data_IF_760482722397
#
_entry.id   IF_760482722397
#
_cell.length_a   1.000
_cell.length_b   1.000
_cell.length_c   1.000
_cell.angle_alpha   90.00
_cell.angle_beta   90.00
_cell.angle_gamma   90.00
#
_symmetry.space_group_name_H-M   'P 1'
#
loop_
_entity.id
_entity.type
_entity.pdbx_description
1 polymer ?
#
# COMPACT_ATOMS: atom_id res chain seq x y z
N UNK A 1 3.76 -30.31 -55.86
CA UNK A 1 4.92 -29.53 -55.62
C UNK A 1 4.74 -27.88 -55.09
N UNK A 2 4.69 -27.69 -53.58
CA UNK A 2 4.25 -27.02 -52.54
C UNK A 2 5.29 -25.90 -52.46
N UNK A 3 4.60 -24.93 -52.83
CA UNK A 3 5.81 -23.14 -52.50
C UNK A 3 5.24 -22.71 -51.76
N UNK A 4 6.45 -22.11 -50.33
CA UNK A 4 6.29 -21.55 -49.35
C UNK A 4 6.92 -19.97 -49.80
N UNK A 5 6.42 -18.83 -49.10
CA UNK A 5 7.10 -17.55 -49.05
C UNK A 5 8.44 -17.62 -48.95
N UNK A 6 8.90 -18.52 -48.11
CA UNK A 6 10.35 -18.67 -48.62
C UNK A 6 11.07 -19.27 -49.88
N UNK A 7 10.17 -19.29 -50.70
CA UNK A 7 10.53 -20.22 -52.09
C UNK A 7 10.99 -21.38 -51.79
N UNK A 8 11.13 -22.16 -50.84
CA UNK A 8 11.48 -23.52 -49.81
C UNK A 8 10.26 -24.49 -51.42
N UNK A 9 11.31 -25.59 -52.28
CA UNK A 9 10.34 -26.12 -52.85
C UNK A 9 10.38 -27.55 -52.29
N UNK A 10 9.38 -28.13 -51.97
CA UNK A 10 8.96 -29.09 -51.27
C UNK A 10 8.52 -30.22 -52.58
N UNK A 11 9.17 -31.40 -52.66
CA UNK A 11 8.42 -32.19 -53.84
C UNK A 11 8.08 -33.66 -52.69
N UNK A 12 6.78 -34.09 -52.55
CA UNK A 12 6.53 -35.07 -52.34
C UNK A 12 6.14 -36.26 -53.58
N UNK A 13 6.13 -37.50 -53.45
CA UNK A 13 5.86 -38.11 -54.06
C UNK A 13 3.77 -38.82 -53.61
N UNK A 14 3.46 -38.25 -54.58
CA UNK A 14 1.68 -38.62 -54.16
C UNK A 14 1.51 -40.45 -54.03
N UNK A 15 1.49 -40.75 -52.34
CA UNK A 15 0.91 -42.67 -52.00
C UNK A 15 -0.50 -42.03 -51.67
N UNK A 16 -1.33 -42.99 -52.12
CA UNK A 16 -2.66 -43.26 -51.70
C UNK A 16 -2.64 -42.47 -50.12
N UNK A 17 -2.91 -41.08 -50.05
CA UNK A 17 -3.02 -40.45 -48.02
C UNK A 17 -2.65 -39.55 -48.43
N UNK A 18 -2.97 -38.51 -47.40
CA UNK A 18 -2.88 -37.54 -47.30
C UNK A 18 -1.41 -36.82 -46.43
N UNK A 19 -0.91 -36.38 -47.35
CA UNK A 19 0.63 -35.45 -46.70
C UNK A 19 0.53 -34.69 -45.92
N UNK A 20 1.08 -34.07 -45.11
CA UNK A 20 1.13 -33.30 -43.55
C UNK A 20 2.97 -32.72 -43.44
N UNK A 21 2.33 -31.63 -44.08
CA UNK A 21 3.40 -30.12 -43.95
C UNK A 21 2.86 -29.35 -42.97
N UNK A 22 3.88 -28.57 -42.34
CA UNK A 22 3.92 -27.82 -41.14
C UNK A 22 4.57 -26.37 -41.88
N UNK A 23 3.75 -25.04 -41.15
CA UNK A 23 4.78 -24.41 -41.32
C UNK A 23 5.12 -23.79 -40.64
N UNK A 24 5.93 -23.51 -40.01
CA UNK A 24 6.39 -22.61 -38.78
C UNK A 24 7.03 -21.53 -38.37
N UNK A 25 6.98 -20.61 -39.80
CA UNK A 25 7.20 -19.36 -39.52
C UNK A 25 5.92 -18.38 -39.85
N UNK A 26 6.29 -17.58 -38.67
CA UNK A 26 4.95 -15.80 -38.58
C UNK A 26 5.19 -15.39 -39.52
N UNK A 27 3.73 -14.97 -39.90
CA UNK A 27 3.31 -14.01 -40.50
C UNK A 27 3.51 -12.67 -39.79
N UNK A 28 4.12 -11.83 -40.80
CA UNK A 28 4.60 -10.41 -40.04
C UNK A 28 3.75 -9.52 -40.76
N UNK A 29 3.04 -8.25 -40.14
CA UNK A 29 2.29 -7.26 -40.60
C UNK A 29 0.96 -7.24 -40.93
N UNK A 30 0.51 -8.23 -40.24
CA UNK A 30 -0.71 -8.64 -40.78
C UNK A 30 -0.76 -9.74 -42.41
N UNK A 31 -0.09 -9.96 -42.68
CA UNK A 31 0.19 -10.30 -44.30
C UNK A 31 0.19 -11.88 -44.07
N UNK A 32 -0.60 -12.89 -44.58
CA UNK A 32 -0.72 -14.04 -45.20
C UNK A 32 -0.04 -14.85 -45.92
N UNK A 33 0.62 -16.32 -45.40
CA UNK A 33 1.48 -17.14 -46.03
C UNK A 33 0.50 -17.35 -47.59
N UNK A 34 1.06 -16.80 -48.75
CA UNK A 34 0.59 -17.85 -49.40
C UNK A 34 1.45 -19.42 -49.52
N UNK A 35 0.35 -21.03 -49.89
CA UNK A 35 0.77 -21.93 -49.77
C UNK A 35 -0.27 -22.64 -51.02
N UNK A 36 0.86 -22.33 -52.29
CA UNK A 36 0.75 -22.75 -53.58
C UNK A 36 0.32 -24.48 -53.59
N UNK A 37 -0.07 -25.37 -54.15
CA UNK A 37 -0.30 -26.34 -55.06
C UNK A 37 -0.31 -27.11 -56.11
N UNK A 38 0.83 -27.48 -56.19
CA UNK A 38 0.61 -27.55 -57.87
C UNK A 38 0.75 -29.41 -58.05
N UNK A 39 -0.48 -30.13 -58.50
CA UNK A 39 -0.36 -31.55 -58.64
C UNK A 39 -0.15 -31.56 -60.39
N UNK A 40 0.42 -32.46 -60.42
CA UNK A 40 0.77 -33.10 -62.10
C UNK A 40 0.42 -34.20 -62.31
N UNK A 41 -0.54 -34.58 -63.62
CA UNK A 41 -0.54 -35.90 -64.05
C UNK A 41 0.35 -36.92 -64.51
N UNK A 42 0.44 -37.99 -64.97
CA UNK A 42 1.34 -38.85 -66.11
C UNK A 42 1.40 -37.95 -66.94
N UNK A 43 0.35 -37.53 -67.56
CA UNK A 43 0.10 -37.05 -69.07
C UNK A 43 0.92 -35.38 -68.98
N UNK A 44 1.23 -35.21 -68.09
CA UNK A 44 1.66 -33.29 -67.77
C UNK A 44 1.18 -32.40 -67.29
N UNK A 45 -0.19 -32.88 -67.41
CA UNK A 45 -1.60 -31.42 -66.75
C UNK A 45 -1.36 -31.37 -65.73
N UNK A 46 -1.45 -29.91 -65.33
CA UNK A 46 -1.56 -29.47 -64.05
C UNK A 46 -2.84 -28.71 -63.98
N UNK A 47 -2.87 -29.33 -62.54
CA UNK A 47 -3.97 -28.28 -61.46
C UNK A 47 -2.82 -27.38 -60.21
N UNK A 48 -3.17 -26.16 -60.12
CA UNK A 48 -2.72 -25.18 -59.56
C UNK A 48 -3.58 -25.11 -57.91
N UNK A 49 -3.55 -24.97 -57.01
CA UNK A 49 -4.23 -24.35 -55.91
C UNK A 49 -3.42 -23.27 -54.87
N UNK A 50 -3.75 -22.17 -54.89
CA UNK A 50 -3.40 -21.48 -53.76
C UNK A 50 -4.31 -20.82 -52.96
N UNK A 51 -3.92 -21.05 -51.52
CA UNK A 51 -4.43 -21.26 -50.53
C UNK A 51 -3.52 -20.25 -49.84
N UNK A 52 -4.39 -18.90 -48.44
CA UNK A 52 -3.86 -18.60 -47.72
C UNK A 52 -3.71 -18.94 -46.48
N UNK A 53 -2.68 -18.99 -45.65
CA UNK A 53 -2.45 -19.05 -44.43
C UNK A 53 -1.76 -18.20 -43.44
N UNK A 54 -2.69 -17.59 -42.65
CA UNK A 54 -1.97 -16.67 -41.02
C UNK A 54 -1.25 -17.83 -40.21
N UNK A 55 -0.11 -17.55 -40.21
CA UNK A 55 0.37 -18.38 -39.32
C UNK A 55 1.09 -17.41 -38.09
N UNK A 56 0.55 -16.93 -37.03
CA UNK A 56 1.15 -16.11 -35.88
C UNK A 56 1.91 -17.11 -34.63
N UNK A 57 2.95 -16.99 -33.64
CA UNK A 57 3.48 -17.47 -32.77
C UNK A 57 3.72 -16.46 -31.88
N UNK A 58 3.77 -15.26 -32.02
CA UNK A 58 4.30 -14.61 -31.26
C UNK A 58 3.85 -13.81 -30.42
N UNK A 59 3.59 -13.63 -29.33
CA UNK A 59 2.70 -13.02 -28.35
C UNK A 59 2.84 -11.57 -28.45
N UNK A 60 1.62 -10.84 -28.05
CA UNK A 60 1.33 -9.45 -28.15
C UNK A 60 2.08 -8.95 -26.89
N UNK A 61 2.20 -7.80 -26.76
CA UNK A 61 2.97 -7.22 -25.73
C UNK A 61 1.87 -6.51 -24.82
N UNK A 62 1.74 -6.85 -23.24
CA UNK A 62 1.14 -6.16 -22.25
C UNK A 62 1.78 -5.46 -21.21
N UNK A 63 1.86 -4.17 -21.54
CA UNK A 63 2.69 -3.29 -20.46
C UNK A 63 1.88 -3.02 -19.55
N UNK A 64 2.05 -2.65 -17.99
CA UNK A 64 1.73 -1.36 -17.39
C UNK A 64 3.06 -0.72 -16.78
N UNK A 65 3.10 1.10 -17.47
CA UNK A 65 3.66 1.61 -17.11
C UNK A 65 3.34 2.71 -16.38
N UNK A 66 3.94 3.74 -15.97
CA UNK A 66 4.14 5.18 -14.89
C UNK A 66 4.40 4.94 -13.21
N UNK A 67 4.50 3.00 -13.23
CA UNK A 67 4.54 2.75 -11.95
C UNK A 67 5.17 1.65 -11.44
N UNK A 68 6.30 1.41 -10.63
CA UNK A 68 7.42 0.13 -10.74
C UNK A 68 6.34 -0.55 -9.54
N UNK A 69 6.95 -1.74 -9.83
CA UNK A 69 6.22 -2.69 -8.92
C UNK A 69 6.47 -2.81 -7.57
N UNK A 70 5.25 -2.61 -6.28
CA UNK A 70 5.70 -2.77 -4.75
C UNK A 70 6.06 -1.09 -4.41
N UNK A 71 5.81 -0.07 -5.35
CA UNK A 71 5.55 1.37 -5.08
C UNK A 71 4.85 1.43 -3.89
N UNK A 72 5.54 2.30 -3.17
CA UNK A 72 4.73 2.89 -1.79
C UNK A 72 4.41 4.82 -2.04
N UNK A 73 3.35 4.99 -1.66
CA UNK A 73 3.74 6.62 -2.26
C UNK A 73 2.31 7.24 -1.24
N UNK A 74 2.41 8.30 -1.17
CA UNK A 74 1.51 9.65 -0.76
C UNK A 74 1.21 10.39 -1.61
N UNK A 75 1.16 10.05 -2.84
CA UNK A 75 1.05 10.61 -4.20
C UNK A 75 -0.04 10.24 -5.15
N UNK A 76 -0.72 10.83 -5.86
CA UNK A 76 -1.46 10.35 -6.94
C UNK A 76 -0.65 9.13 -8.07
N UNK A 77 -1.05 7.82 -8.44
CA UNK A 77 -0.12 8.09 -9.58
C UNK A 77 -1.31 7.94 -10.89
N UNK A 78 -0.34 8.22 -12.10
CA UNK A 78 -1.00 7.99 -13.42
C UNK A 78 -0.33 6.21 -14.16
N UNK A 79 -1.37 5.57 -14.25
CA UNK A 79 -0.68 4.07 -14.96
C UNK A 79 -1.43 4.26 -16.25
N UNK A 80 -0.21 3.66 -17.36
CA UNK A 80 -0.30 3.63 -18.72
C UNK A 80 -0.73 2.31 -18.92
N UNK A 81 -1.76 1.66 -19.13
CA UNK A 81 -1.88 0.00 -19.98
C UNK A 81 -1.92 0.45 -21.29
N UNK A 82 -0.98 -0.55 -21.59
CA UNK A 82 -0.27 -1.08 -23.40
C UNK A 82 -0.16 -2.05 -24.24
N UNK A 83 -1.26 -2.20 -25.12
CA UNK A 83 -0.86 -3.61 -25.83
C UNK A 83 -0.51 -3.09 -27.00
N UNK A 84 0.82 -3.85 -27.55
CA UNK A 84 1.27 -3.51 -28.40
C UNK A 84 1.12 -5.01 -29.16
N UNK A 85 0.91 -4.85 -31.05
CA UNK A 85 1.10 -6.45 -31.93
C UNK A 85 1.88 -5.74 -33.24
N UNK A 86 2.33 -6.42 -33.44
CA UNK A 86 2.36 -6.49 -35.00
C UNK A 86 0.99 -6.62 -35.97
N UNK A 87 0.80 -7.91 -35.77
CA UNK A 87 -0.06 -7.98 -36.49
C UNK A 87 -1.44 -7.12 -36.29
N UNK A 88 -2.64 -7.47 -35.98
CA UNK A 88 -3.46 -7.40 -35.03
C UNK A 88 -4.51 -7.50 -33.46
N UNK A 89 -4.26 -6.90 -32.72
CA UNK A 89 -4.61 -7.24 -31.43
C UNK A 89 -6.33 -7.93 -31.46
N UNK A 90 -6.48 -8.89 -30.97
CA UNK A 90 -8.21 -9.41 -31.29
C UNK A 90 -8.67 -8.59 -29.35
N UNK A 91 -8.27 -8.78 -28.52
CA UNK A 91 -8.80 -8.31 -27.34
C UNK A 91 -7.83 -7.95 -26.00
N UNK A 92 -8.34 -7.13 -25.46
CA UNK A 92 -7.51 -6.36 -24.29
C UNK A 92 -8.84 -6.28 -22.89
N UNK A 93 -8.03 -6.82 -22.10
CA UNK A 93 -8.85 -7.16 -21.01
C UNK A 93 -8.06 -6.35 -19.72
N UNK A 94 -7.98 -5.82 -19.25
CA UNK A 94 -7.67 -5.26 -17.96
C UNK A 94 -8.40 -4.67 -16.69
N UNK A 95 -7.80 -4.77 -15.48
CA UNK A 95 -8.80 -4.43 -14.30
C UNK A 95 -7.77 -4.16 -13.45
N UNK A 96 -8.42 -3.33 -11.91
CA UNK A 96 -7.67 -2.53 -11.15
C UNK A 96 -8.27 -3.27 -9.99
N UNK A 97 -7.79 -4.19 -9.51
CA UNK A 97 -7.80 -4.68 -7.43
C UNK A 97 -7.84 -3.58 -6.42
N UNK A 98 -8.93 -3.10 -5.70
CA UNK A 98 -8.19 -2.12 -4.65
C UNK A 98 -8.69 -2.86 -3.61
N UNK A 99 -7.99 -2.84 -2.45
CA UNK A 99 -7.94 -2.95 -1.33
C UNK A 99 -8.23 -1.66 -0.41
N UNK A 100 -8.63 -1.69 0.43
CA UNK A 100 -8.65 -0.75 1.20
C UNK A 100 -8.25 -0.78 2.65
N UNK A 101 -8.04 0.43 3.76
CA UNK A 101 -7.56 -0.11 5.08
C UNK A 101 -8.19 -0.43 6.08
N UNK A 102 -9.92 -1.01 5.25
CA UNK A 102 -10.31 -1.62 6.06
C UNK A 102 -10.49 -3.20 5.86
N UNK A 103 -10.17 -3.82 4.63
CA UNK A 103 -9.89 -4.54 3.89
C UNK A 103 -10.89 -4.77 2.94
N UNK A 104 -11.79 -3.87 2.85
CA UNK A 104 -12.93 -3.40 1.46
C UNK A 104 -12.52 -3.58 -0.06
N UNK A 105 -13.07 -5.12 -0.94
CA UNK A 105 -12.01 -5.12 -2.45
C UNK A 105 -13.08 -4.20 -3.13
N UNK A 106 -12.32 -3.72 -4.02
CA UNK A 106 -13.45 -3.09 -5.25
C UNK A 106 -12.75 -3.43 -6.38
N UNK A 107 -13.37 -4.13 -7.58
CA UNK A 107 -12.49 -4.04 -8.88
C UNK A 107 -13.20 -3.35 -9.98
N UNK A 108 -12.57 -2.43 -10.74
CA UNK A 108 -12.88 -1.79 -11.71
C UNK A 108 -12.64 -2.54 -12.61
N UNK A 109 -13.28 -2.99 -13.68
CA UNK A 109 -12.67 -3.13 -15.46
C UNK A 109 -12.40 -1.86 -15.95
N UNK A 110 -11.06 -1.69 -16.81
CA UNK A 110 -10.73 -0.88 -18.03
C UNK A 110 -11.58 -1.16 -19.03
N UNK A 111 -12.54 -0.12 -19.58
CA UNK A 111 -13.62 -0.42 -20.57
C UNK A 111 -12.99 0.56 -22.07
N UNK A 112 -12.18 1.79 -21.24
CA UNK A 112 -12.03 2.54 -22.49
C UNK A 112 -10.50 2.76 -22.71
N UNK A 113 -10.44 2.55 -23.93
CA UNK A 113 -9.39 2.14 -24.27
C UNK A 113 -9.08 3.15 -25.97
N UNK A 114 -7.84 3.88 -26.14
CA UNK A 114 -7.41 4.39 -27.21
C UNK A 114 -6.23 3.91 -28.16
N UNK A 115 -7.24 3.92 -29.47
CA UNK A 115 -6.20 3.13 -30.57
C UNK A 115 -4.98 3.90 -30.71
N UNK A 116 -3.89 3.80 -30.77
CA UNK A 116 -2.26 4.56 -31.03
C UNK A 116 -2.33 3.76 -32.15
N UNK A 117 -2.38 2.65 -32.82
CA UNK A 117 -2.05 2.73 -34.38
C UNK A 117 -2.89 1.16 -34.80
N UNK A 118 -2.74 1.30 -36.25
CA UNK A 118 -4.02 0.39 -36.34
C UNK A 118 -3.33 -0.19 -37.87
N UNK A 119 -3.09 -1.46 -38.58
CA UNK A 119 -3.02 -1.68 -39.87
C UNK A 119 -4.13 -1.74 -40.74
N UNK A 120 -4.38 -2.48 -41.81
CA UNK A 120 -5.07 -2.64 -43.13
C UNK A 120 -6.57 -3.38 -42.18
N UNK A 121 -5.72 -4.47 -41.33
CA UNK A 121 -6.60 -5.44 -40.34
C UNK A 121 -7.01 -5.45 -39.11
N UNK A 122 -6.75 -4.14 -38.78
CA UNK A 122 -6.82 -3.88 -36.77
C UNK A 122 -6.21 -3.04 -36.79
N UNK A 123 -6.65 -3.09 -35.30
CA UNK A 123 -5.73 -2.25 -34.28
C UNK A 123 -4.39 -2.80 -34.36
N UNK A 124 -3.44 -2.25 -33.90
CA UNK A 124 -1.88 -2.91 -33.30
C UNK A 124 -1.32 -2.49 -32.18
N UNK A 125 -1.81 -1.47 -31.57
CA UNK A 125 -1.58 -0.71 -30.39
C UNK A 125 -2.75 -0.02 -29.77
N UNK A 126 -2.98 -0.67 -28.42
CA UNK A 126 -4.13 0.36 -27.73
C UNK A 126 -3.65 0.93 -26.36
N UNK A 127 -3.90 1.98 -25.81
CA UNK A 127 -3.69 2.29 -24.55
C UNK A 127 -4.76 3.07 -23.79
N UNK A 128 -4.78 2.92 -22.48
CA UNK A 128 -5.86 3.42 -21.78
C UNK A 128 -5.16 3.82 -20.23
N UNK A 129 -5.14 4.89 -20.07
CA UNK A 129 -4.52 5.88 -18.58
C UNK A 129 -5.59 5.63 -17.55
N UNK A 130 -4.77 5.47 -16.56
CA UNK A 130 -5.78 5.57 -15.31
C UNK A 130 -4.75 6.53 -14.11
N UNK A 131 -5.71 7.05 -13.44
CA UNK A 131 -5.35 7.91 -12.10
C UNK A 131 -6.03 7.48 -11.05
N UNK A 132 -4.61 6.65 -9.87
CA UNK A 132 -5.16 6.27 -9.00
C UNK A 132 -4.83 7.61 -7.62
N UNK A 133 -5.51 7.93 -6.77
CA UNK A 133 -5.52 8.84 -6.04
C UNK A 133 -6.25 8.13 -4.92
N UNK A 134 -7.08 7.17 -4.58
CA UNK A 134 -7.29 7.20 -3.31
C UNK A 134 -6.39 6.35 -2.60
N UNK A 135 -6.61 6.26 -0.89
CA UNK A 135 -5.58 5.12 -0.36
C UNK A 135 -5.89 3.70 -0.39
N UNK A 136 -5.07 2.83 -0.19
CA UNK A 136 -4.93 1.28 -0.19
C UNK A 136 -4.16 0.72 -0.92
N UNK A 137 -4.42 -0.58 -0.90
CA UNK A 137 -3.23 -1.08 -2.34
C UNK A 137 -3.77 -1.80 -3.56
N UNK A 138 -3.20 -1.44 -4.15
CA UNK A 138 -4.03 -1.80 -5.82
C UNK A 138 -3.32 -2.78 -6.30
N UNK A 139 -3.53 -4.28 -6.92
CA UNK A 139 -3.60 -4.79 -7.90
C UNK A 139 -3.86 -4.77 -9.39
N UNK A 140 -2.92 -4.22 -10.08
CA UNK A 140 -3.11 -3.79 -11.63
C UNK A 140 -3.14 -4.99 -12.43
N UNK A 141 -4.26 -5.55 -13.56
CA UNK A 141 -3.49 -6.45 -14.20
C UNK A 141 -4.44 -6.43 -15.90
N UNK A 142 -3.60 -7.16 -16.82
CA UNK A 142 -3.79 -6.61 -17.74
C UNK A 142 -3.28 -8.43 -18.87
N UNK A 143 -4.54 -8.27 -19.58
CA UNK A 143 -4.25 -9.47 -20.65
C UNK A 143 -4.42 -9.09 -21.83
N UNK A 144 -3.62 -9.17 -23.19
CA UNK A 144 -3.86 -9.07 -24.44
C UNK A 144 -3.82 -10.45 -24.93
N UNK A 145 -4.66 -10.30 -26.25
CA UNK A 145 -4.72 -11.33 -26.98
C UNK A 145 -4.81 -11.32 -28.20
N UNK A 146 -4.34 -11.95 -29.17
CA UNK A 146 -3.62 -11.03 -30.76
C UNK A 146 -4.98 -12.28 -31.59
N UNK A 147 -5.19 -12.05 -32.82
CA UNK A 147 -6.30 -12.90 -33.71
C UNK A 147 -5.37 -14.75 -33.87
N UNK A 148 -4.36 -14.55 -33.40
CA UNK A 148 -3.89 -16.14 -33.72
C UNK A 148 -4.09 -16.91 -32.01
N UNK A 149 -4.65 -16.36 -31.03
CA UNK A 149 -4.79 -16.73 -29.99
C UNK A 149 -3.73 -16.64 -28.77
N UNK A 150 -2.66 -16.20 -29.42
CA UNK A 150 -1.72 -15.65 -28.10
C UNK A 150 -2.14 -14.74 -27.53
N UNK A 151 -1.34 -14.87 -26.15
CA UNK A 151 -2.08 -14.17 -24.45
C UNK A 151 -0.55 -14.09 -24.28
N UNK A 152 -0.67 -12.69 -24.16
CA UNK A 152 0.42 -12.00 -23.12
C UNK A 152 -0.50 -11.19 -21.66
N UNK A 153 0.61 -11.25 -20.69
CA UNK A 153 -0.22 -10.74 -19.20
C UNK A 153 0.93 -10.28 -18.83
N UNK A 154 0.15 -8.90 -17.79
CA UNK A 154 1.29 -8.43 -17.19
C UNK A 154 0.54 -7.85 -15.90
N UNK A 155 1.16 -7.60 -14.81
CA UNK A 155 1.00 -7.29 -13.59
C UNK A 155 1.51 -5.98 -12.79
N UNK A 156 0.86 -5.47 -11.61
CA UNK A 156 1.77 -4.68 -10.76
C UNK A 156 0.96 -4.00 -9.50
N UNK A 157 2.03 -4.03 -8.29
CA UNK A 157 1.03 -3.83 -7.31
C UNK A 157 1.60 -2.48 -6.80
N UNK A 158 1.05 -1.89 -6.01
CA UNK A 158 1.66 -0.41 -5.37
C UNK A 158 0.45 -0.09 -4.45
N UNK A 159 0.65 0.44 -3.32
CA UNK A 159 0.26 1.15 -1.81
C UNK A 159 -0.01 2.65 -1.96
N UNK A 160 -0.71 2.92 -2.12
CA UNK A 160 -1.27 4.24 -1.74
C UNK A 160 -1.72 5.10 -0.25
N UNK A 161 -0.79 5.84 0.67
CA UNK A 161 -1.54 5.59 1.59
C UNK A 161 -0.84 6.88 1.89
N UNK A 162 -2.31 8.22 2.07
CA UNK A 162 -1.95 9.62 2.42
C UNK A 162 -1.74 9.89 4.18
N UNK A 163 -2.34 9.25 5.01
CA UNK A 163 -2.75 9.31 6.40
C UNK A 163 -1.28 9.11 7.44
N UNK A 164 -1.00 9.46 7.69
CA UNK A 164 -0.45 9.80 8.67
C UNK A 164 -0.62 8.83 9.91
N UNK A 165 0.74 7.75 10.26
CA UNK A 165 1.12 7.44 11.52
C UNK A 165 0.20 7.71 12.93
N UNK A 166 -1.00 6.88 13.18
CA UNK A 166 -1.47 7.71 14.39
C UNK A 166 -0.94 6.95 15.73
N UNK A 167 -0.65 8.00 16.37
CA UNK A 167 -0.04 7.59 17.98
C UNK A 167 -1.01 8.04 18.81
N UNK A 168 -1.53 7.09 19.89
CA UNK A 168 -2.20 6.82 20.95
C UNK A 168 -1.51 6.28 22.08
N UNK A 169 -2.18 6.71 23.92
CA UNK A 169 -1.83 6.83 24.77
C UNK A 169 -1.07 7.39 25.66
N UNK A 170 -0.45 8.71 24.20
CA UNK A 170 0.44 9.81 24.69
C UNK A 170 -0.22 10.85 25.41
N UNK A 171 -1.35 11.16 25.03
CA UNK A 171 -2.54 11.90 25.51
C UNK A 171 -2.80 11.89 27.38
N UNK A 172 -2.98 10.40 27.42
CA UNK A 172 -3.22 10.44 29.22
C UNK A 172 -2.05 10.04 29.53
N UNK A 173 -0.94 10.75 29.46
CA UNK A 173 -0.15 11.44 29.84
C UNK A 173 0.04 12.84 30.35
N UNK A 174 -0.64 13.38 29.32
CA UNK A 174 -0.55 15.39 29.78
C UNK A 174 -1.07 15.71 30.89
N UNK A 175 -0.56 16.55 31.50
CA UNK A 175 -0.26 17.05 32.83
C UNK A 175 -0.51 15.98 34.14
N UNK A 176 -0.29 14.94 33.77
CA UNK A 176 0.25 14.19 34.93
C UNK A 176 1.17 14.61 36.13
N UNK A 177 0.98 14.34 37.38
CA UNK A 177 2.51 13.80 38.13
C UNK A 177 2.35 12.65 38.48
N UNK A 178 3.64 12.65 38.77
CA UNK A 178 4.36 10.90 38.59
C UNK A 178 5.07 10.77 39.64
N UNK A 179 5.53 9.92 40.51
CA UNK A 179 6.41 9.94 41.48
C UNK A 179 8.00 9.14 40.24
N UNK A 180 7.30 8.30 39.19
CA UNK A 180 8.51 8.08 37.98
C UNK A 180 7.42 7.68 36.69
N UNK A 181 8.40 7.97 35.91
CA UNK A 181 7.66 7.79 34.53
C UNK A 181 8.07 6.45 33.76
N UNK A 182 7.28 5.38 33.36
CA UNK A 182 8.00 4.47 32.11
C UNK A 182 7.16 4.15 31.51
N UNK A 183 7.44 4.02 30.09
CA UNK A 183 6.51 4.01 29.14
C UNK A 183 6.14 2.33 29.09
N UNK A 184 5.04 1.66 29.11
CA UNK A 184 4.32 0.11 29.78
C UNK A 184 4.11 -0.19 28.18
N UNK A 185 3.67 0.68 27.50
CA UNK A 185 2.70 -0.21 26.00
C UNK A 185 3.69 -0.59 25.22
N UNK A 186 3.16 -1.50 24.32
CA UNK A 186 3.84 -1.95 23.56
C UNK A 186 3.83 -0.90 22.41
N UNK A 187 4.63 -1.01 21.42
CA UNK A 187 4.55 0.04 20.10
C UNK A 187 4.10 -0.47 19.07
N UNK A 188 3.13 -1.53 19.05
CA UNK A 188 2.06 -2.12 17.98
C UNK A 188 0.62 -1.41 18.90
N UNK A 189 0.48 -1.29 20.35
CA UNK A 189 -0.72 -0.73 20.41
C UNK A 189 -0.53 0.68 20.15
N UNK A 190 0.97 1.30 20.52
CA UNK A 190 0.86 2.88 20.65
C UNK A 190 0.95 3.62 19.04
N UNK A 191 1.36 2.65 18.10
CA UNK A 191 1.57 3.05 16.92
C UNK A 191 0.92 2.14 15.62
N UNK A 192 -0.23 2.76 14.77
CA UNK A 192 -1.40 2.50 13.86
C UNK A 192 -0.70 2.99 12.45
N UNK A 193 -0.68 2.20 11.76
CA UNK A 193 -0.63 2.34 10.09
C UNK A 193 -0.92 1.71 9.28
N UNK A 194 -1.20 2.05 7.88
CA UNK A 194 -1.66 0.96 6.86
C UNK A 194 -0.32 0.17 6.66
N UNK A 195 1.05 0.94 6.36
CA UNK A 195 2.37 0.34 5.72
C UNK A 195 2.86 0.50 7.06
N UNK A 196 4.00 -0.11 6.74
CA UNK A 196 5.25 -0.14 7.91
C UNK A 196 5.59 1.10 8.27
N UNK A 197 5.81 0.93 9.52
CA UNK A 197 6.42 2.22 10.16
C UNK A 197 7.81 1.86 10.87
N UNK A 198 8.58 3.56 10.77
CA UNK A 198 9.79 3.59 12.22
C UNK A 198 9.38 4.21 12.73
N UNK A 199 9.89 4.51 14.11
CA UNK A 199 9.73 5.30 14.63
C UNK A 199 10.78 5.73 16.11
N UNK A 200 10.35 7.48 16.84
CA UNK A 200 11.55 7.83 17.77
C UNK A 200 10.90 8.27 18.64
N UNK A 201 11.46 8.08 20.28
CA UNK A 201 11.35 8.24 21.21
C UNK A 201 12.02 9.21 22.08
N UNK A 202 11.68 10.23 22.51
CA UNK A 202 12.47 11.37 23.37
C UNK A 202 11.53 11.55 24.52
N UNK A 203 12.53 11.75 25.15
CA UNK A 203 12.16 12.60 26.81
C UNK A 203 12.81 13.44 27.13
N UNK A 204 12.68 14.69 27.00
CA UNK A 204 13.52 16.01 27.12
C UNK A 204 14.75 16.31 25.73
N UNK A 205 13.80 15.94 24.61
CA UNK A 205 14.70 16.18 23.32
C UNK A 205 15.68 14.70 23.22
N UNK A 206 16.22 14.09 24.44
CA UNK A 206 16.65 12.99 24.89
C UNK A 206 15.94 11.88 24.26
N UNK A 207 17.14 10.73 23.20
CA UNK A 207 16.25 9.42 22.78
C UNK A 207 16.13 8.71 24.19
N UNK A 208 14.88 8.01 24.61
CA UNK A 208 14.34 7.47 25.22
C UNK A 208 13.69 6.15 24.36
N UNK A 209 14.34 4.83 25.44
CA UNK A 209 13.83 3.48 25.01
C UNK A 209 12.87 3.47 26.21
N UNK A 210 11.53 2.61 25.38
CA UNK A 210 10.12 1.90 26.35
C UNK A 210 10.77 0.82 27.03
N UNK A 211 10.37 1.20 28.50
CA UNK A 211 10.73 0.66 29.44
C UNK A 211 11.78 1.08 30.60
N UNK A 212 12.42 2.29 30.58
CA UNK A 212 13.18 3.05 30.75
C UNK A 212 12.90 3.78 32.45
N UNK A 213 13.47 3.82 33.07
CA UNK A 213 12.68 4.75 33.93
C UNK A 213 13.34 6.57 34.05
N UNK A 214 12.14 7.07 33.83
CA UNK A 214 12.83 8.27 34.03
C UNK A 214 12.12 9.23 35.72
N UNK A 215 13.09 9.23 36.41
CA UNK A 215 13.15 9.60 38.06
C UNK A 215 13.45 10.98 38.88
N UNK A 216 14.20 11.78 37.54
CA UNK A 216 14.64 13.34 37.42
C UNK A 216 13.31 13.89 38.17
N UNK A 217 13.37 14.92 39.06
CA UNK A 217 12.07 15.32 39.61
C UNK A 217 12.60 16.63 38.08
N UNK A 218 10.88 17.64 37.97
CA UNK A 218 10.33 18.49 37.71
C UNK A 218 9.82 18.11 35.84
N UNK A 219 9.60 19.08 35.37
CA UNK A 219 8.56 19.00 34.89
C UNK A 219 9.37 18.36 32.83
N UNK A 220 8.59 17.31 32.61
CA UNK A 220 9.18 16.28 31.28
C UNK A 220 8.56 16.65 30.36
N UNK A 221 8.59 16.34 28.56
CA UNK A 221 8.04 16.21 28.05
C UNK A 221 8.47 15.03 27.03
N UNK A 222 7.35 13.83 27.10
CA UNK A 222 7.41 12.73 25.83
C UNK A 222 7.17 13.63 24.69
N UNK A 223 8.09 13.00 23.51
CA UNK A 223 7.84 13.26 22.02
C UNK A 223 7.65 12.07 21.40
N UNK A 224 6.66 11.04 21.24
CA UNK A 224 7.13 10.12 20.09
C UNK A 224 6.70 10.69 18.40
N UNK A 225 7.84 10.64 17.86
CA UNK A 225 7.64 10.47 16.05
C UNK A 225 7.55 9.46 15.38
N UNK A 226 6.71 9.08 14.49
CA UNK A 226 6.62 7.48 13.76
C UNK A 226 6.47 8.37 12.01
N UNK A 227 6.95 8.00 10.87
CA UNK A 227 7.11 8.00 9.72
C UNK A 227 6.82 6.32 9.11
N UNK A 228 5.91 6.90 8.08
CA UNK A 228 5.65 5.10 7.65
C UNK A 228 6.56 4.83 6.25
N UNK A 229 6.23 3.90 5.52
CA UNK A 229 6.92 3.71 4.29
C UNK A 229 6.51 4.55 2.69
N UNK A 230 5.30 4.89 2.92
CA UNK A 230 4.67 6.37 2.19
C UNK A 230 5.48 7.91 2.39
N UNK A 231 5.75 8.19 3.27
CA UNK A 231 6.81 8.93 3.91
C UNK A 231 5.63 9.78 4.79
N UNK A 232 5.01 10.06 5.66
CA UNK A 232 4.22 10.33 6.22
C UNK A 232 4.68 10.47 7.72
N UNK A 233 4.12 11.91 8.13
CA UNK A 233 4.79 11.78 9.51
C UNK A 233 3.59 11.50 10.66
N UNK A 234 3.11 10.91 12.12
CA UNK A 234 2.78 11.16 12.72
C UNK A 234 3.69 11.87 13.91
N UNK A 235 3.16 12.66 14.93
CA UNK A 235 3.90 12.88 15.81
C UNK A 235 2.87 13.20 17.14
N UNK A 236 3.40 13.18 18.39
CA UNK A 236 2.23 13.65 19.49
C UNK A 236 3.59 13.65 20.42
N UNK A 237 2.97 14.57 21.56
CA UNK A 237 3.54 14.98 23.02
C UNK A 237 2.87 15.03 23.94
N UNK A 238 3.56 14.80 25.02
CA UNK A 238 2.78 15.43 26.24
C UNK A 238 3.64 15.59 27.46
N UNK A 239 3.32 16.81 28.01
CA UNK A 239 3.82 17.13 29.43
C UNK A 239 3.24 16.04 31.01
N UNK A 240 4.37 15.93 31.18
CA UNK A 240 4.17 15.57 32.89
C UNK A 240 5.45 15.70 33.68
N UNK A 241 4.85 15.86 34.71
CA UNK A 241 5.50 16.39 35.84
C UNK A 241 6.03 15.00 37.17
N UNK A 242 7.32 14.95 37.29
CA UNK A 242 8.12 13.88 38.33
C UNK A 242 8.35 14.89 39.84
N UNK A 243 7.24 14.64 40.61
CA UNK A 243 7.31 14.82 41.62
C UNK A 243 7.36 14.60 42.84
N UNK A 244 8.39 14.53 43.60
CA UNK A 244 8.91 13.80 44.91
C UNK A 244 8.71 14.47 46.16
N UNK A 245 8.30 15.72 46.08
CA UNK A 245 8.22 16.67 47.32
C UNK A 245 6.71 16.05 48.24
N UNK A 246 6.95 15.80 49.64
CA UNK A 246 5.42 15.70 50.03
C UNK A 246 4.94 17.30 50.49
N UNK A 247 3.43 17.39 50.31
CA UNK A 247 2.48 18.43 50.60
C UNK A 247 3.05 18.98 52.20
N UNK A 248 3.50 20.60 52.13
CA UNK A 248 3.72 20.86 53.16
C UNK A 248 2.52 21.20 53.85
N UNK A 249 1.77 21.01 55.22
CA UNK A 249 1.01 21.07 55.29
C UNK A 249 1.56 22.58 57.15
N UNK A 250 0.39 23.37 56.73
CA UNK A 250 -0.14 24.56 57.58
C UNK A 250 -1.21 24.84 58.64
N UNK A 251 -0.90 24.88 59.88
CA UNK A 251 -2.28 24.86 60.94
C UNK A 251 -2.54 26.53 60.88
N UNK A 252 -3.44 26.99 60.83
CA UNK A 252 -3.52 28.28 61.91
C UNK A 252 -4.52 28.25 62.53
N UNK A 253 -4.46 28.91 63.78
CA UNK A 253 -5.74 29.02 64.91
C UNK A 253 -4.95 27.69 66.01
N UNK A 254 -4.13 27.41 65.47
CA UNK A 254 -3.78 26.44 67.06
C UNK A 254 -1.86 26.04 67.15
N UNK A 255 -1.69 26.03 68.05
CA UNK A 255 -0.18 25.38 68.20
C UNK A 255 0.03 24.33 68.90
N UNK A 256 1.14 23.66 68.10
CA UNK A 256 1.78 22.22 68.91
C UNK A 256 1.88 22.73 70.55
N UNK A 257 1.65 21.57 71.22
CA UNK A 257 1.40 21.58 72.47
C UNK A 257 0.74 22.53 73.50
N UNK A 258 0.02 23.69 73.13
CA UNK A 258 -1.03 24.42 73.25
C UNK A 258 -1.85 23.96 73.95
N UNK A 259 -2.40 24.51 75.38
CA UNK A 259 -3.77 24.51 76.34
C UNK A 259 -4.84 25.53 75.97
N UNK A 260 -5.80 25.58 75.47
CA UNK A 260 -6.82 26.14 75.33
C UNK A 260 -7.98 25.74 76.66
N UNK A 261 -8.45 26.91 77.12
CA UNK A 261 -9.45 27.04 78.45
C UNK A 261 -10.77 26.70 77.57
N UNK A 262 -10.73 27.23 76.23
CA UNK A 262 -12.32 27.38 75.49
C UNK A 262 -12.19 26.60 74.19
N UNK A 263 -13.48 26.49 73.59
CA UNK A 263 -13.73 25.49 72.46
C UNK A 263 -12.30 26.32 71.23
N UNK A 264 -11.72 25.95 70.69
CA UNK A 264 -10.77 26.27 69.60
C UNK A 264 -11.30 25.64 68.18
N UNK A 265 -11.43 26.91 67.09
CA UNK A 265 -11.57 26.66 65.61
C UNK A 265 -9.94 26.66 64.78
N UNK A 266 -9.53 25.96 64.27
CA UNK A 266 -8.36 26.02 63.38
C UNK A 266 -8.76 25.23 61.98
N UNK A 267 -7.91 26.13 60.78
CA UNK A 267 -7.69 25.79 59.52
C UNK A 267 -6.55 24.65 59.11
N UNK A 268 -6.92 24.34 58.22
CA UNK A 268 -5.36 23.39 58.04
C UNK A 268 -5.54 23.72 56.33
N UNK A 269 -4.25 24.04 55.93
CA UNK A 269 -4.44 24.30 54.38
C UNK A 269 -3.09 23.67 53.65
N UNK A 270 -2.98 23.51 52.50
CA UNK A 270 -1.30 22.79 51.75
C UNK A 270 -0.72 24.14 51.58
N UNK A 271 0.46 24.13 51.34
CA UNK A 271 1.58 25.50 50.51
C UNK A 271 0.65 25.79 49.04
N UNK A 272 0.77 24.59 48.73
CA UNK A 272 0.31 24.36 47.23
C UNK A 272 -1.21 24.33 47.16
N UNK A 273 -1.76 25.07 45.98
CA UNK A 273 -3.18 24.64 45.73
C UNK A 273 -4.28 23.45 45.26
N UNK A 274 -2.69 22.29 44.55
CA UNK A 274 -3.05 22.16 44.13
C UNK A 274 -2.87 20.32 44.63
N UNK A 275 -2.40 20.26 45.94
CA UNK A 275 -2.42 19.34 46.72
C UNK A 275 -3.21 19.30 47.66
N UNK A 276 -3.92 17.95 48.01
CA UNK A 276 -5.13 17.44 48.55
C UNK A 276 -4.99 17.08 49.90
N UNK A 277 -5.53 17.64 50.87
CA UNK A 277 -5.96 17.10 52.07
C UNK A 277 -6.91 15.71 51.69
N UNK A 278 -6.46 14.69 52.05
CA UNK A 278 -7.26 13.11 52.20
C UNK A 278 -8.47 13.40 53.17
N UNK A 279 -8.23 13.52 54.52
CA UNK A 279 -8.91 13.28 55.60
C UNK A 279 -7.90 13.62 56.75
N UNK A 280 -8.56 14.77 57.60
CA UNK A 280 -7.91 14.96 59.21
C UNK A 280 -8.66 14.11 60.59
N UNK A 281 -8.27 13.88 61.04
CA UNK A 281 -8.06 12.86 62.30
C UNK A 281 -8.33 13.32 63.76
N UNK A 282 -8.97 13.55 64.32
CA UNK A 282 -9.31 13.97 65.80
C UNK A 282 -9.93 13.35 66.89
N UNK A 283 -8.33 12.87 67.58
CA UNK A 283 -8.66 11.26 68.89
C UNK A 283 -9.16 10.15 68.26
N UNK A 284 -8.17 10.20 66.66
CA UNK A 284 -8.33 8.86 66.04
C UNK A 284 -9.05 8.45 65.00
N UNK A 285 -10.26 9.59 64.64
CA UNK A 285 -11.42 9.34 64.21
C UNK A 285 -11.61 10.11 62.83
N UNK A 286 -11.82 10.08 61.72
CA UNK A 286 -12.21 11.04 61.02
C UNK A 286 -12.84 11.76 60.60
N UNK A 287 -12.74 12.70 60.55
CA UNK A 287 -13.46 13.90 60.37
C UNK A 287 -14.23 14.19 58.67
N UNK A 288 -15.33 14.87 58.61
CA UNK A 288 -15.56 15.05 57.28
C UNK A 288 -15.85 16.77 57.25
N UNK A 289 -15.04 16.97 56.26
CA UNK A 289 -15.07 18.20 56.05
C UNK A 289 -16.33 19.15 55.83
N UNK A 290 -16.57 19.91 56.27
CA UNK A 290 -17.89 20.81 56.56
C UNK A 290 -18.20 21.58 55.04
#
# INVERSE_FOLDING_TARGET
EIICKTGEKIVGKSSKGAEKFVITESSQNGESTPVTIIATDYAGNQTVVTDRVFVDRDAPKALIQGVEDYTITSKPVQVSYLAEEENVIQTVRANILKEDIDGKKEETEITEWKTKSRNESGDTKKESVQTLAEDGLYKLRMNVTDMAGNVSHAERQLIIDKENPVIAHVDELDGKYLKKFSWNYSIEESIKDFTNYTYVMKVDDAFYRPGEKIEKEGVHVLTIEAFDSAGNKGEAKARFTIDHTPPVIEFEGIEDGEKYEKEKTFYVRTENLEDQIEYIKINGKKQNRK
#
